data_IF_313635647398
#
_entry.id   IF_313635647398
#
_cell.length_a   1.000
_cell.length_b   1.000
_cell.length_c   1.000
_cell.angle_alpha   90.00
_cell.angle_beta   90.00
_cell.angle_gamma   90.00
#
_symmetry.space_group_name_H-M   'P 1'
#
loop_
_entity.id
_entity.type
_entity.pdbx_description
1 polymer ?
#
# COMPACT_ATOMS: atom_id res chain seq x y z
N UNK A 1 12.60 -13.94 12.05
CA UNK A 1 11.05 -13.46 12.36
C UNK A 1 9.88 -14.07 12.81
N UNK A 2 9.39 -15.45 11.68
CA UNK A 2 8.70 -16.47 12.05
C UNK A 2 8.53 -17.19 14.01
N UNK A 3 9.73 -17.49 14.49
CA UNK A 3 10.15 -18.06 15.39
C UNK A 3 9.92 -16.77 16.92
N UNK A 4 10.36 -15.96 16.67
CA UNK A 4 10.05 -14.88 17.77
C UNK A 4 8.56 -14.28 17.86
N UNK A 5 8.25 -14.52 16.47
CA UNK A 5 6.88 -13.90 16.46
C UNK A 5 5.66 -14.98 17.27
N UNK A 6 6.15 -16.18 17.07
CA UNK A 6 5.58 -17.12 17.75
C UNK A 6 5.78 -17.40 19.36
N UNK A 7 7.26 -17.00 19.91
CA UNK A 7 7.58 -17.00 20.85
C UNK A 7 6.52 -15.82 21.97
N UNK A 8 6.46 -14.35 21.35
CA UNK A 8 6.16 -13.35 21.61
C UNK A 8 4.60 -13.25 22.07
N UNK A 9 4.18 -14.15 21.06
CA UNK A 9 2.39 -14.53 21.17
C UNK A 9 2.34 -15.70 22.07
N UNK A 10 2.82 -16.76 22.11
CA UNK A 10 2.62 -18.03 23.37
C UNK A 10 1.93 -17.40 24.25
N UNK A 11 2.22 -16.84 24.96
CA UNK A 11 1.91 -16.41 26.20
C UNK A 11 0.45 -15.86 26.17
N UNK A 12 -0.01 -14.73 25.51
CA UNK A 12 -1.44 -14.64 25.22
C UNK A 12 -2.38 -15.83 25.10
N UNK A 13 -2.05 -16.93 24.56
CA UNK A 13 -3.18 -17.79 23.91
C UNK A 13 -2.69 -19.18 25.72
N UNK A 14 -1.70 -19.32 25.79
CA UNK A 14 -1.29 -19.87 27.13
C UNK A 14 -1.90 -19.92 28.12
N UNK A 15 -2.51 -20.80 29.04
CA UNK A 15 -3.36 -20.87 30.11
C UNK A 15 -3.26 -19.15 31.38
N UNK A 16 -4.58 -18.62 31.70
CA UNK A 16 -4.25 -17.29 32.39
C UNK A 16 -3.92 -16.14 31.63
N UNK A 17 -3.74 -16.32 30.25
CA UNK A 17 -3.01 -15.06 29.21
C UNK A 17 -4.54 -14.73 28.56
N UNK A 18 -4.65 -13.30 28.41
CA UNK A 18 -5.34 -12.83 28.18
C UNK A 18 -7.10 -13.21 26.77
N UNK A 19 -6.12 -14.21 25.94
CA UNK A 19 -6.86 -14.56 24.52
C UNK A 19 -6.86 -16.37 25.50
N UNK A 20 -6.63 -16.91 26.23
CA UNK A 20 -6.85 -17.71 26.64
C UNK A 20 -8.12 -18.52 26.44
N UNK A 21 -9.21 -18.01 26.76
CA UNK A 21 -10.60 -18.17 26.55
C UNK A 21 -11.25 -18.14 25.45
N UNK A 22 -10.99 -18.50 24.39
CA UNK A 22 -10.85 -18.12 23.12
C UNK A 22 -11.21 -19.98 22.65
N UNK A 23 -12.17 -20.50 22.00
CA UNK A 23 -12.29 -21.66 21.15
C UNK A 23 -11.29 -21.31 20.16
N UNK A 24 -10.76 -22.63 19.37
CA UNK A 24 -9.81 -22.87 18.58
C UNK A 24 -10.20 -21.92 17.11
N UNK A 25 -11.61 -22.04 16.87
CA UNK A 25 -11.87 -20.97 15.71
C UNK A 25 -11.46 -19.76 16.36
N UNK A 26 -12.24 -18.99 17.45
CA UNK A 26 -11.91 -17.93 17.42
C UNK A 26 -10.41 -17.34 17.70
N UNK A 27 -9.47 -18.48 18.32
CA UNK A 27 -8.20 -17.79 18.02
C UNK A 27 -7.64 -17.70 16.36
N UNK A 28 -8.30 -18.53 15.68
CA UNK A 28 -8.19 -18.72 14.21
C UNK A 28 -8.36 -17.11 13.41
N UNK A 29 -9.58 -17.19 13.88
CA UNK A 29 -9.55 -15.40 13.39
C UNK A 29 -9.32 -14.09 13.83
N UNK A 30 -8.62 -14.31 15.28
CA UNK A 30 -7.33 -13.15 15.66
C UNK A 30 -6.73 -13.15 15.20
N UNK A 31 -6.22 -14.34 14.96
CA UNK A 31 -4.59 -14.89 14.19
C UNK A 31 -4.95 -14.26 12.76
N UNK A 32 -6.10 -14.14 11.93
CA UNK A 32 -6.52 -14.40 11.10
C UNK A 32 -6.42 -12.36 10.59
N UNK A 33 -7.25 -11.84 11.61
CA UNK A 33 -7.64 -10.34 11.64
C UNK A 33 -5.84 -9.91 11.94
N UNK A 34 -5.62 -10.26 12.64
CA UNK A 34 -3.67 -9.83 13.46
C UNK A 34 -2.92 -9.63 12.02
N UNK A 35 -3.17 -10.64 11.30
CA UNK A 35 -2.79 -10.53 9.97
C UNK A 35 -2.72 -9.78 9.14
N UNK A 36 -4.44 -9.27 8.45
CA UNK A 36 -4.61 -8.77 7.42
C UNK A 36 -4.31 -7.10 8.24
N UNK A 37 -4.74 -6.68 9.70
CA UNK A 37 -4.04 -5.57 9.99
C UNK A 37 -2.29 -5.34 9.83
N UNK A 38 -1.88 -6.11 10.27
CA UNK A 38 -0.16 -6.16 10.14
C UNK A 38 0.15 -6.02 7.95
N UNK A 39 -0.62 -6.23 7.86
CA UNK A 39 -0.25 -5.92 6.02
C UNK A 39 -0.54 -4.44 6.00
N UNK A 40 -1.63 -4.37 6.36
CA UNK A 40 -2.31 -2.81 6.46
C UNK A 40 -1.40 -1.42 6.94
N UNK A 41 -1.22 -1.78 8.29
CA UNK A 41 -0.64 -0.51 9.13
C UNK A 41 0.42 -0.88 9.91
N UNK A 42 1.22 -1.79 9.74
CA UNK A 42 2.35 -2.45 9.85
C UNK A 42 4.05 -1.47 9.48
N UNK A 43 4.50 -0.82 9.77
CA UNK A 43 5.53 0.07 9.18
C UNK A 43 6.62 -1.23 8.63
N UNK A 44 6.67 -0.80 7.29
CA UNK A 44 8.17 -1.38 6.59
C UNK A 44 9.24 -1.66 8.35
N UNK A 45 9.75 -2.44 8.28
CA UNK A 45 11.27 -3.08 9.00
C UNK A 45 12.12 -1.75 9.05
N UNK A 46 12.45 -1.32 8.16
CA UNK A 46 13.12 0.24 8.39
C UNK A 46 12.25 1.53 7.90
N UNK A 47 12.78 2.72 8.43
CA UNK A 47 12.58 4.00 7.80
C UNK A 47 12.87 4.28 6.86
N UNK A 48 14.00 3.61 5.91
CA UNK A 48 14.05 3.92 4.69
C UNK A 48 13.39 2.67 3.50
N UNK A 49 12.49 2.21 4.44
CA UNK A 49 12.07 1.18 3.29
C UNK A 49 10.64 1.94 3.05
N UNK A 50 10.11 1.10 1.93
CA UNK A 50 8.55 1.13 1.61
C UNK A 50 8.52 2.65 1.02
N UNK A 51 6.87 3.35 1.20
CA UNK A 51 6.59 4.21 0.30
C UNK A 51 7.45 5.64 1.78
N UNK A 52 7.10 5.64 2.73
CA UNK A 52 7.55 6.59 3.44
C UNK A 52 9.35 6.70 3.68
N UNK A 53 10.22 6.07 3.48
CA UNK A 53 11.40 5.71 3.05
C UNK A 53 11.75 6.33 2.13
N UNK A 54 11.02 5.79 0.75
CA UNK A 54 11.05 6.15 -0.49
C UNK A 54 10.62 8.06 -0.34
N UNK A 55 9.75 8.55 0.19
CA UNK A 55 9.35 10.15 0.29
C UNK A 55 10.30 10.43 0.99
N UNK A 56 10.85 10.44 2.01
CA UNK A 56 11.99 10.86 2.87
C UNK A 56 12.80 11.09 2.27
N UNK A 57 13.80 10.37 1.72
CA UNK A 57 14.87 10.32 0.73
C UNK A 57 14.59 11.31 -0.86
N UNK A 58 13.61 11.25 -0.92
CA UNK A 58 13.33 12.21 -2.04
C UNK A 58 13.10 13.96 -1.34
N UNK A 59 12.37 13.67 -0.53
CA UNK A 59 12.45 14.96 0.27
C UNK A 59 14.07 15.64 0.86
N UNK A 60 15.14 14.71 0.84
CA UNK A 60 16.56 15.37 1.37
C UNK A 60 16.98 15.55 0.31
N UNK A 61 16.84 14.72 -1.30
CA UNK A 61 17.50 15.25 -2.15
C UNK A 61 17.36 16.21 -2.74
N UNK A 62 15.58 16.31 -2.85
CA UNK A 62 15.12 17.36 -3.99
C UNK A 62 14.70 18.60 -2.88
N UNK A 63 15.41 18.88 -1.55
CA UNK A 63 15.56 19.79 -0.79
C UNK A 63 14.15 20.27 -0.46
N UNK A 64 13.40 18.92 -0.58
CA UNK A 64 12.01 19.10 -0.06
C UNK A 64 10.80 18.67 -0.92
N UNK A 65 9.87 18.09 -1.05
CA UNK A 65 8.63 17.65 -1.50
C UNK A 65 7.25 18.97 -1.20
N UNK A 66 7.06 19.33 -2.82
CA UNK A 66 5.84 20.30 -2.71
C UNK A 66 4.92 19.68 -2.06
N UNK A 67 4.19 20.14 -1.30
CA UNK A 67 2.81 19.72 -1.20
C UNK A 67 1.49 18.73 -1.96
N UNK A 68 1.49 19.86 -3.34
CA UNK A 68 0.64 19.36 -4.66
C UNK A 68 1.89 17.69 -5.54
N UNK A 69 3.10 17.60 -4.78
CA UNK A 69 4.20 16.49 -5.22
C UNK A 69 3.28 15.32 -4.56
N UNK A 70 3.30 15.92 -3.20
CA UNK A 70 2.77 14.56 -2.25
C UNK A 70 1.75 14.17 -2.21
N UNK A 71 0.71 14.74 -2.61
CA UNK A 71 -0.77 14.37 -2.72
C UNK A 71 -0.79 13.60 -4.05
N UNK A 72 -0.39 13.55 -5.58
CA UNK A 72 0.17 13.03 -6.09
C UNK A 72 0.40 12.04 -6.12
N UNK A 73 1.83 11.55 -5.50
CA UNK A 73 2.69 10.01 -5.09
C UNK A 73 1.60 9.18 -4.54
N UNK A 74 0.38 10.05 -3.40
CA UNK A 74 -0.09 9.70 -2.68
C UNK A 74 -1.18 9.02 -3.31
N UNK A 75 -1.62 9.36 -4.68
CA UNK A 75 -3.24 8.99 -5.46
C UNK A 75 -2.39 7.66 -5.70
N UNK A 76 -1.33 8.07 -6.47
CA UNK A 76 -0.16 6.84 -7.05
C UNK A 76 -0.59 5.47 -6.21
N UNK A 77 0.23 5.71 -5.53
CA UNK A 77 0.97 4.69 -4.53
C UNK A 77 -0.77 4.02 -3.81
N UNK A 78 -1.81 4.84 -3.52
CA UNK A 78 -2.94 3.96 -3.26
C UNK A 78 -3.77 3.47 -4.25
N UNK A 79 -3.57 3.82 -5.63
CA UNK A 79 -4.62 3.78 -6.52
C UNK A 79 -4.13 3.00 -7.90
N UNK A 80 -2.85 3.07 -8.05
CA UNK A 80 -1.91 2.57 -8.88
C UNK A 80 -1.01 1.43 -8.82
N UNK A 81 -0.47 2.02 -7.88
CA UNK A 81 1.22 0.81 -7.98
C UNK A 81 0.12 -0.17 -7.47
N UNK A 82 0.59 -1.37 -7.87
CA UNK A 82 0.18 -2.86 -7.67
C UNK A 82 1.43 -3.71 -6.78
N UNK A 83 0.86 -4.24 -5.67
CA UNK A 83 1.87 -5.38 -5.47
C UNK A 83 1.67 -6.66 -5.87
N UNK A 84 2.61 -8.10 -5.53
CA UNK A 84 2.86 -8.69 -6.44
C UNK A 84 1.69 -9.60 -5.97
N UNK A 85 0.50 -9.35 -5.05
CA UNK A 85 -1.05 -10.22 -5.05
C UNK A 85 -1.78 -9.78 -6.88
N UNK A 86 -1.02 -8.49 -7.31
CA UNK A 86 -1.95 -7.24 -7.92
C UNK A 86 -2.92 -6.44 -7.38
N UNK A 87 -3.04 -6.39 -6.00
CA UNK A 87 -3.54 -5.38 -4.78
C UNK A 87 -3.54 -4.33 -5.32
N UNK A 88 -3.94 -3.22 -5.00
CA UNK A 88 -3.67 -1.46 -4.89
C UNK A 88 -3.44 -1.40 -3.17
N UNK A 89 -3.02 -0.57 -2.49
CA UNK A 89 -3.24 -0.05 -1.14
C UNK A 89 -4.68 0.23 -0.44
N UNK A 90 -5.13 1.22 -1.90
CA UNK A 90 -6.63 1.09 -1.63
C UNK A 90 -7.30 -0.08 -1.32
N UNK A 91 -7.03 -0.71 -2.15
CA UNK A 91 -8.08 -2.24 -2.14
C UNK A 91 -7.91 -3.05 -1.12
N UNK A 92 -6.77 -3.04 -0.21
CA UNK A 92 -6.69 -3.60 0.69
C UNK A 92 -7.13 -2.83 2.14
N UNK A 93 -7.00 -2.13 1.96
CA UNK A 93 -7.61 -0.56 2.92
C UNK A 93 -8.87 -0.91 3.06
N UNK A 94 -9.84 -0.52 1.77
CA UNK A 94 -11.19 -0.29 1.64
C UNK A 94 -11.89 -1.47 1.52
N UNK A 95 -10.94 -2.54 1.55
CA UNK A 95 -11.91 -4.50 0.82
C UNK A 95 -12.60 -4.49 -0.48
N UNK A 96 -12.50 -3.06 -1.14
CA UNK A 96 -13.31 -3.29 -2.71
C UNK A 96 -12.41 -3.14 -3.32
N UNK A 97 -12.36 -3.22 -4.44
CA UNK A 97 -11.05 -2.57 -5.81
C UNK A 97 -12.07 -1.34 -6.36
N UNK A 98 -10.88 -0.07 -5.97
CA UNK A 98 -11.29 0.53 -6.76
C UNK A 98 -11.54 1.09 -8.28
N UNK A 99 -12.05 1.68 -8.91
CA UNK A 99 -11.79 2.21 -9.98
C UNK A 99 -10.40 2.23 -10.60
N UNK A 100 -10.20 2.20 -11.44
CA UNK A 100 -9.41 2.60 -12.88
C UNK A 100 -8.55 3.71 -12.23
N UNK A 101 -7.23 3.91 -11.84
CA UNK A 101 -7.26 5.36 -12.06
C UNK A 101 -6.53 6.11 -13.26
N UNK A 102 -6.12 5.19 -14.13
CA UNK A 102 -5.82 5.85 -15.47
C UNK A 102 -7.33 6.42 -15.87
N UNK A 103 -8.10 5.32 -15.90
CA UNK A 103 -9.08 5.58 -16.78
C UNK A 103 -10.15 6.84 -16.26
N UNK A 104 -10.40 7.06 -14.86
CA UNK A 104 -10.89 8.00 -13.74
C UNK A 104 -10.41 9.12 -14.77
N UNK A 105 -8.72 9.18 -14.31
CA UNK A 105 -8.09 10.66 -14.67
C UNK A 105 -8.08 10.82 -15.95
N UNK A 106 -8.87 9.77 -17.60
CA UNK A 106 -8.95 10.63 -18.76
C UNK A 106 -10.28 11.16 -18.96
N UNK A 107 -11.54 10.89 -17.58
CA UNK A 107 -12.61 11.51 -17.85
C UNK A 107 -12.48 13.17 -17.07
N UNK A 108 -11.34 13.27 -16.96
CA UNK A 108 -11.29 14.55 -15.95
C UNK A 108 -10.36 15.47 -16.49
N UNK A 109 -9.93 14.71 -17.80
CA UNK A 109 -8.62 16.05 -18.29
C UNK A 109 -9.12 15.76 -19.72
N UNK A 110 -9.26 17.27 -20.38
CA UNK A 110 -9.22 17.45 -21.27
C UNK A 110 -7.70 16.97 -22.28
N UNK A 111 -8.03 15.90 -23.10
CA UNK A 111 -6.98 14.97 -23.94
C UNK A 111 -6.48 16.24 -25.06
N UNK A 112 -5.41 16.04 -24.94
CA UNK A 112 -4.70 17.48 -26.22
C UNK A 112 -4.85 16.86 -27.23
N UNK A 113 -4.72 17.33 -28.37
CA UNK A 113 -4.93 17.36 -29.83
C UNK A 113 -4.08 16.30 -30.30
N UNK A 114 -4.02 15.59 -31.27
CA UNK A 114 -3.14 14.46 -31.71
C UNK A 114 -2.41 15.29 -32.45
N UNK A 115 -0.79 14.99 -31.55
CA UNK A 115 0.33 15.36 -32.33
C UNK A 115 0.08 15.27 -34.15
N UNK A 116 0.49 16.76 -34.36
CA UNK A 116 1.11 17.01 -36.08
C UNK A 116 1.83 15.73 -36.79
N UNK A 117 1.73 14.97 -37.65
CA UNK A 117 1.94 14.15 -38.73
C UNK A 117 3.17 14.68 -38.54
N UNK A 118 4.15 14.25 -38.55
CA UNK A 118 5.62 14.80 -39.30
C UNK A 118 5.28 13.94 -40.51
N UNK A 119 5.64 14.90 -41.57
CA UNK A 119 5.56 14.99 -43.02
C UNK A 119 6.34 14.23 -43.26
N UNK A 120 6.34 12.90 -44.19
CA UNK A 120 7.36 11.41 -44.41
C UNK A 120 8.15 12.35 -45.28
N UNK A 121 9.81 12.11 -44.67
CA UNK A 121 10.71 12.92 -45.51
C UNK A 121 10.86 11.84 -46.66
N UNK A 122 10.12 12.46 -48.32
CA UNK A 122 10.59 12.02 -49.02
C UNK A 122 11.92 12.02 -49.09
N UNK A 123 12.21 10.76 -49.67
CA UNK A 123 13.44 10.40 -50.26
C UNK A 123 13.89 10.94 -51.62
#
# INVERSE_FOLDING_TARGET
>A
MLKLAKEIRSPLFAGGGSLSGLSDEGKNSVLKKSHELANIFQRSSSCVEGRNGVLSFRHHELKGIQPRKLNVLTAIHNYFIKRRDGTTAAERFFGNKPSDMFKAILNLVDIPIRPRLRGDAVC
#
